data_IF_199188381624
#
_entry.id   IF_199188381624
#
_cell.length_a   1.000
_cell.length_b   1.000
_cell.length_c   1.000
_cell.angle_alpha   90.00
_cell.angle_beta   90.00
_cell.angle_gamma   90.00
#
_symmetry.space_group_name_H-M   'P 1'
#
loop_
_entity.id
_entity.type
_entity.pdbx_description
1 polymer ?
#
# COMPACT_ATOMS: atom_id res chain seq x y z
N UNK A 1 13.63 -22.41 2.33
CA UNK A 1 13.46 -20.81 2.04
C UNK A 1 14.68 -20.09 1.71
N UNK A 2 14.56 -20.00 0.58
CA UNK A 2 15.64 -18.73 -0.79
C UNK A 2 15.42 -17.43 0.59
N UNK A 3 16.64 -17.42 1.12
CA UNK A 3 16.92 -15.96 2.22
C UNK A 3 17.30 -15.01 1.59
N UNK A 4 17.88 -15.18 0.11
CA UNK A 4 18.52 -14.16 -1.14
C UNK A 4 17.16 -13.29 -1.53
N UNK A 5 15.89 -14.13 -1.66
CA UNK A 5 14.88 -13.48 -2.57
C UNK A 5 14.15 -12.89 -1.64
N UNK A 6 14.03 -13.29 -0.07
CA UNK A 6 13.52 -12.49 1.32
C UNK A 6 14.03 -11.56 1.60
N UNK A 7 15.50 -11.59 2.10
CA UNK A 7 16.23 -10.48 2.26
C UNK A 7 16.00 -9.14 0.91
N UNK A 8 16.21 -9.21 -0.56
CA UNK A 8 15.94 -9.12 -1.51
C UNK A 8 14.51 -8.28 -1.64
N UNK A 9 13.29 -9.35 -1.38
CA UNK A 9 11.83 -8.65 -1.33
C UNK A 9 11.99 -7.84 -0.28
N UNK A 10 12.17 -8.03 1.03
CA UNK A 10 12.05 -7.58 2.03
C UNK A 10 12.64 -5.24 2.01
N UNK A 11 13.75 -5.95 1.45
CA UNK A 11 14.85 -5.06 1.62
C UNK A 11 13.87 -3.76 0.44
N UNK A 12 13.61 -4.09 -0.76
CA UNK A 12 12.91 -3.32 -2.04
C UNK A 12 11.97 -3.04 -1.32
N UNK A 13 11.04 -3.66 -0.82
CA UNK A 13 9.50 -2.94 -0.36
C UNK A 13 9.84 -1.85 0.62
N UNK A 14 10.34 -2.60 1.55
CA UNK A 14 10.87 -1.45 2.87
C UNK A 14 11.41 -0.13 2.90
N UNK A 15 12.64 0.15 1.62
CA UNK A 15 12.97 0.61 1.36
C UNK A 15 11.85 1.99 0.30
N UNK A 16 11.05 1.57 -0.64
CA UNK A 16 9.69 1.86 -0.61
C UNK A 16 8.85 2.55 0.11
N UNK A 17 8.69 1.68 0.71
CA UNK A 17 7.74 2.03 2.29
C UNK A 17 8.39 3.03 2.90
N UNK A 18 9.23 3.52 3.42
CA UNK A 18 10.31 3.94 4.21
C UNK A 18 9.77 5.26 4.53
N UNK A 19 9.67 6.25 2.67
CA UNK A 19 9.65 7.42 2.83
C UNK A 19 7.87 7.72 2.32
N UNK A 20 7.00 7.16 2.47
CA UNK A 20 5.53 7.68 2.08
C UNK A 20 5.03 8.32 3.01
N UNK A 21 4.41 9.23 2.58
CA UNK A 21 3.19 9.99 3.48
C UNK A 21 1.88 9.72 4.67
N UNK A 22 1.69 8.34 4.13
CA UNK A 22 1.62 7.40 5.72
C UNK A 22 1.73 7.63 7.00
N UNK A 23 3.45 7.42 6.61
CA UNK A 23 4.31 7.72 7.66
C UNK A 23 4.45 9.39 8.61
N UNK A 24 4.68 10.01 7.49
CA UNK A 24 4.66 11.40 7.99
C UNK A 24 3.43 11.99 8.75
N UNK A 25 2.13 11.29 7.89
CA UNK A 25 0.68 11.24 9.00
C UNK A 25 1.07 10.61 10.28
N UNK A 26 1.50 9.64 10.78
CA UNK A 26 1.70 8.77 11.84
C UNK A 26 2.60 9.83 12.75
N UNK A 27 3.34 10.65 12.40
CA UNK A 27 4.29 10.78 13.44
C UNK A 27 3.65 11.92 13.69
N UNK A 28 2.88 12.66 12.52
CA UNK A 28 2.07 14.35 12.68
C UNK A 28 0.50 13.77 13.90
N UNK A 29 -0.09 12.95 13.54
CA UNK A 29 -1.19 12.51 14.10
C UNK A 29 -0.66 12.14 16.07
N UNK A 30 0.75 11.40 15.77
CA UNK A 30 1.50 10.50 17.49
C UNK A 30 1.43 12.19 18.13
N UNK A 31 2.53 13.12 17.31
CA UNK A 31 2.93 14.42 18.07
C UNK A 31 1.33 15.17 18.25
N UNK A 32 0.27 15.13 17.93
CA UNK A 32 -0.70 16.20 17.38
C UNK A 32 -1.64 15.24 19.24
N UNK A 33 -1.68 14.07 19.60
CA UNK A 33 -2.04 13.34 20.52
C UNK A 33 -1.51 12.98 21.33
N UNK A 34 -0.42 13.30 21.41
CA UNK A 34 1.07 12.56 22.32
C UNK A 34 0.51 11.60 23.22
N UNK A 35 0.00 10.24 22.51
CA UNK A 35 -0.10 9.39 22.61
C UNK A 35 -0.08 8.41 21.32
N UNK A 36 1.52 7.87 21.58
CA UNK A 36 2.02 7.16 19.85
C UNK A 36 1.31 5.78 20.27
N UNK A 37 1.44 5.08 21.28
CA UNK A 37 1.11 3.22 21.10
C UNK A 37 -1.08 3.87 20.58
N UNK A 38 -1.43 4.64 20.82
CA UNK A 38 -2.64 4.98 20.49
C UNK A 38 -2.94 5.04 18.86
N UNK A 39 -2.40 5.66 18.11
CA UNK A 39 -1.99 6.01 16.73
C UNK A 39 -1.21 5.10 15.74
N UNK A 40 -0.31 4.00 16.68
CA UNK A 40 0.51 2.99 16.35
C UNK A 40 -0.89 1.55 16.00
N UNK A 41 -1.58 1.51 16.91
CA UNK A 41 -2.91 0.62 17.35
C UNK A 41 -4.13 0.83 16.48
N UNK A 42 -4.52 1.94 16.15
CA UNK A 42 -5.28 2.36 14.96
C UNK A 42 -4.13 2.24 13.77
N UNK A 43 -3.46 2.80 13.52
CA UNK A 43 -3.03 2.56 12.02
C UNK A 43 -3.02 1.01 11.65
N UNK A 44 -2.34 0.24 12.58
CA UNK A 44 -2.04 -1.36 12.23
C UNK A 44 -3.61 -1.78 12.51
N UNK A 45 -4.62 -1.45 12.89
CA UNK A 45 -5.95 -1.98 12.64
C UNK A 45 -6.67 -1.36 11.63
N UNK A 46 -6.54 -0.24 11.14
CA UNK A 46 -6.79 0.08 9.94
C UNK A 46 -6.29 -0.71 8.58
N UNK A 47 -5.15 -0.35 8.74
CA UNK A 47 -4.24 -1.65 7.89
C UNK A 47 -4.21 -3.01 7.59
N UNK A 48 -5.09 -3.73 8.84
CA UNK A 48 -5.64 -5.25 8.76
C UNK A 48 -6.96 -5.22 8.21
N UNK A 49 -7.81 -3.86 8.45
CA UNK A 49 -9.32 -4.13 7.95
C UNK A 49 -8.99 -3.52 6.56
N UNK A 50 -8.24 -3.25 5.90
CA UNK A 50 -8.23 -2.37 4.46
C UNK A 50 -7.36 -3.73 3.81
N UNK A 51 -6.28 -4.41 4.39
CA UNK A 51 -6.07 -5.65 3.85
C UNK A 51 -6.80 -6.89 3.72
N UNK A 52 -7.80 -7.03 4.89
CA UNK A 52 -8.50 -8.15 5.15
C UNK A 52 -9.80 -8.09 3.34
N UNK A 53 -10.43 -6.48 3.27
CA UNK A 53 -11.69 -6.15 2.81
C UNK A 53 -10.87 -6.39 1.08
N UNK A 54 -9.47 -5.65 1.33
CA UNK A 54 -8.64 -5.79 -0.45
C UNK A 54 -8.42 -7.54 -0.74
N UNK A 55 -8.10 -8.55 0.23
CA UNK A 55 -7.62 -9.65 -0.12
C UNK A 55 -9.75 -10.63 -0.12
N UNK A 56 -10.19 -9.73 -0.01
CA UNK A 56 -12.06 -10.40 0.16
C UNK A 56 -12.09 -10.20 -0.77
N UNK A 57 -12.39 -9.08 -1.64
CA UNK A 57 -12.64 -8.53 -2.79
C UNK A 57 -11.93 -8.82 -4.08
N UNK A 58 -10.68 -8.92 -3.54
CA UNK A 58 -9.55 -9.56 -4.81
C UNK A 58 -9.57 -11.21 -5.24
N UNK A 59 -10.06 -11.88 -4.22
CA UNK A 59 -10.16 -13.26 -4.17
C UNK A 59 -11.46 -13.79 -4.99
N UNK A 60 -12.88 -13.04 -5.10
CA UNK A 60 -13.87 -12.66 -5.55
C UNK A 60 -13.69 -12.98 -6.99
N UNK A 61 -12.97 -11.12 -7.18
CA UNK A 61 -13.04 -10.38 -8.48
C UNK A 61 -11.90 -11.68 -9.12
N UNK A 62 -10.60 -12.48 -8.69
CA UNK A 62 -9.74 -13.61 -9.21
C UNK A 62 -10.76 -14.63 -9.86
N UNK A 63 -11.84 -15.20 -9.25
CA UNK A 63 -12.70 -16.22 -9.83
C UNK A 63 -13.61 -15.86 -10.78
N UNK A 64 -13.23 -15.01 -11.18
CA UNK A 64 -14.31 -14.28 -12.45
C UNK A 64 -13.97 -13.40 -13.44
N UNK A 65 -12.76 -13.20 -13.15
CA UNK A 65 -11.66 -12.43 -14.24
C UNK A 65 -10.64 -12.47 -14.60
N UNK A 66 -10.41 -13.01 -16.04
CA UNK A 66 -8.49 -13.43 -16.58
C UNK A 66 -7.58 -12.58 -15.61
N UNK A 67 -6.38 -13.14 -14.93
CA UNK A 67 -5.33 -12.76 -14.83
C UNK A 67 -4.81 -11.63 -15.82
N UNK A 68 -4.66 -11.80 -16.85
CA UNK A 68 -4.61 -11.32 -17.69
C UNK A 68 -5.12 -8.92 -17.42
N UNK A 69 -6.29 -9.44 -17.48
CA UNK A 69 -7.29 -8.40 -17.15
C UNK A 69 -6.55 -7.25 -16.42
N UNK A 70 -6.50 -8.38 -14.86
CA UNK A 70 -5.96 -7.64 -13.73
C UNK A 70 -4.95 -6.80 -13.99
N UNK A 71 -4.10 -7.24 -14.38
CA UNK A 71 -2.45 -6.52 -15.19
C UNK A 71 -2.44 -5.71 -16.15
N UNK A 72 -3.79 -5.47 -17.24
CA UNK A 72 -3.53 -4.12 -18.38
C UNK A 72 -4.13 -3.32 -17.69
N UNK A 73 -5.34 -3.82 -16.60
CA UNK A 73 -6.21 -2.51 -15.91
C UNK A 73 -5.02 -1.75 -14.73
N UNK A 74 -4.24 -2.82 -14.33
CA UNK A 74 -3.11 -2.23 -13.30
C UNK A 74 -2.20 -1.29 -13.79
N UNK A 75 -1.70 -1.66 -15.43
CA UNK A 75 -1.01 -1.32 -15.77
C UNK A 75 -1.42 0.36 -16.16
N UNK A 76 -2.32 0.32 -17.09
CA UNK A 76 -3.07 1.49 -17.77
C UNK A 76 -3.58 2.73 -16.00
N UNK A 77 -3.95 1.88 -15.07
CA UNK A 77 -4.08 3.28 -13.69
C UNK A 77 -2.87 3.65 -13.64
N UNK A 78 -1.30 2.74 -13.76
CA UNK A 78 -0.52 3.46 -13.48
C UNK A 78 -0.15 4.55 -14.30
N UNK A 79 0.07 4.24 -15.60
CA UNK A 79 0.09 5.09 -16.45
C UNK A 79 -0.78 6.38 -16.21
N UNK A 80 -2.04 6.33 -16.11
CA UNK A 80 -2.94 7.09 -15.66
C UNK A 80 -2.40 7.91 -14.49
N UNK A 81 -2.25 7.38 -13.57
CA UNK A 81 -1.39 8.44 -12.34
C UNK A 81 -0.40 9.10 -12.42
N UNK A 82 0.55 8.54 -12.97
CA UNK A 82 2.10 8.82 -13.08
C UNK A 82 1.58 10.14 -14.77
N UNK A 83 0.65 9.84 -15.14
CA UNK A 83 0.74 11.09 -15.84
C UNK A 83 -0.23 12.20 -15.37
N UNK A 84 -1.49 12.01 -15.11
CA UNK A 84 -1.99 13.15 -13.66
C UNK A 84 -0.64 13.98 -13.06
N UNK A 85 0.06 13.10 -12.13
CA UNK A 85 1.13 13.76 -11.51
C UNK A 85 2.40 14.10 -12.49
N UNK A 86 2.45 14.10 -13.68
CA UNK A 86 3.61 14.46 -14.67
C UNK A 86 2.87 15.93 -14.92
N UNK A 87 1.61 16.25 -15.36
CA UNK A 87 0.83 17.82 -15.86
C UNK A 87 0.60 18.44 -14.12
N UNK A 88 0.76 18.13 -13.18
CA UNK A 88 0.69 18.40 -12.16
C UNK A 88 -0.86 18.70 -11.36
N UNK A 89 -1.49 17.97 -12.05
CA UNK A 89 -2.99 17.64 -11.74
C UNK A 89 -3.12 17.09 -10.21
N UNK A 90 -2.16 16.21 -10.15
CA UNK A 90 -2.32 15.63 -8.37
C UNK A 90 -0.85 15.99 -7.92
#
# INVERSE_FOLDING_TARGET
MDWKIFLATFSAIFLAELADKTQLVGIGMSAKSGKPVSVWLGSVAAYMVVTVISVFIGAILARHIKPELVRYCGAALFILIGTLMFFGKI
#
